data_IF_325271445669
#
_entry.id   IF_325271445669
#
_cell.length_a   1.000
_cell.length_b   1.000
_cell.length_c   1.000
_cell.angle_alpha   90.00
_cell.angle_beta   90.00
_cell.angle_gamma   90.00
#
_symmetry.space_group_name_H-M   'P 1'
#
loop_
_entity.id
_entity.type
_entity.pdbx_description
1 polymer ?
#
# COMPACT_ATOMS: atom_id res chain seq x y z
N UNK A 1 -49.84 -3.41 5.11
CA UNK A 1 -49.83 -4.43 3.62
C UNK A 1 -48.68 -4.46 3.03
N UNK A 2 -47.73 -5.41 3.07
CA UNK A 2 -47.26 -7.01 2.74
C UNK A 2 -47.80 -6.59 1.28
N UNK A 3 -46.80 -7.35 0.81
CA UNK A 3 -45.59 -8.77 0.95
C UNK A 3 -44.32 -8.39 -0.39
N UNK A 4 -43.10 -8.52 0.13
CA UNK A 4 -42.47 -10.16 -0.70
C UNK A 4 -42.51 -9.62 -2.22
N UNK A 5 -41.66 -10.31 -3.10
CA UNK A 5 -39.77 -10.33 -2.65
C UNK A 5 -39.51 -11.68 -3.82
N UNK A 6 -38.29 -11.46 -3.94
CA UNK A 6 -37.67 -12.42 -5.32
C UNK A 6 -36.52 -12.72 -5.01
N UNK A 7 -35.74 -13.61 -4.22
CA UNK A 7 -34.22 -13.95 -4.32
C UNK A 7 -34.28 -14.69 -4.94
N UNK A 8 -32.84 -14.83 -5.63
CA UNK A 8 -32.37 -15.40 -6.85
C UNK A 8 -31.51 -16.92 -6.36
N UNK A 9 -32.04 -17.81 -6.36
CA UNK A 9 -31.76 -19.21 -5.82
C UNK A 9 -30.42 -19.74 -6.47
N UNK A 10 -29.30 -20.11 -5.85
CA UNK A 10 -28.61 -20.69 -6.70
C UNK A 10 -28.39 -22.59 -6.16
N UNK A 11 -28.27 -23.36 -6.95
CA UNK A 11 -28.78 -24.58 -7.30
C UNK A 11 -27.57 -25.18 -6.21
N UNK A 12 -27.68 -26.31 -5.08
CA UNK A 12 -27.22 -26.82 -4.18
C UNK A 12 -26.89 -28.27 -4.99
N UNK A 13 -25.86 -28.31 -5.88
CA UNK A 13 -25.41 -29.71 -5.69
C UNK A 13 -24.30 -29.59 -6.72
N UNK A 14 -22.84 -30.11 -6.91
CA UNK A 14 -22.74 -31.25 -6.38
C UNK A 14 -21.26 -31.70 -5.46
N UNK A 15 -21.51 -32.73 -4.61
CA UNK A 15 -20.48 -33.54 -3.66
C UNK A 15 -20.38 -34.42 -5.14
N UNK A 16 -19.26 -34.57 -5.55
CA UNK A 16 -18.77 -35.54 -5.91
C UNK A 16 -17.60 -35.53 -6.62
N UNK A 17 -16.40 -36.29 -6.33
CA UNK A 17 -15.02 -35.76 -7.00
C UNK A 17 -13.78 -36.66 -6.12
N UNK A 18 -13.70 -37.80 -5.74
CA UNK A 18 -12.64 -38.41 -5.27
C UNK A 18 -11.11 -38.01 -6.29
N UNK A 19 -10.45 -37.27 -5.14
CA UNK A 19 -8.58 -37.24 -5.71
C UNK A 19 -8.05 -37.76 -4.48
N UNK A 20 -7.46 -38.82 -4.91
CA UNK A 20 -6.81 -40.10 -3.68
C UNK A 20 -5.60 -39.03 -3.76
N UNK A 21 -5.55 -39.17 -2.06
CA UNK A 21 -3.75 -38.95 -1.73
C UNK A 21 -3.29 -39.48 -1.35
N UNK A 22 -2.63 -40.02 -1.09
CA UNK A 22 -1.78 -41.42 -0.45
C UNK A 22 -1.45 -40.67 1.01
N UNK A 23 -2.05 -41.55 2.13
CA UNK A 23 -2.18 -41.73 3.11
C UNK A 23 -0.81 -42.04 3.85
N UNK A 24 -0.20 -40.61 4.55
CA UNK A 24 1.14 -40.54 5.17
C UNK A 24 0.49 -40.99 6.56
N UNK A 25 1.43 -42.39 7.28
CA UNK A 25 1.66 -42.77 8.42
C UNK A 25 2.05 -41.85 9.60
N UNK A 26 1.30 -42.02 10.21
CA UNK A 26 1.68 -41.51 11.98
C UNK A 26 2.82 -41.15 12.25
N UNK A 27 3.66 -42.03 11.85
CA UNK A 27 5.39 -42.17 12.44
C UNK A 27 6.64 -41.05 11.84
N UNK A 28 5.93 -40.37 10.75
CA UNK A 28 6.91 -39.88 9.64
C UNK A 28 6.50 -38.25 9.96
N UNK A 29 6.17 -37.70 11.29
CA UNK A 29 5.62 -36.24 11.37
C UNK A 29 6.21 -35.93 13.18
N UNK A 30 7.16 -36.51 13.56
CA UNK A 30 7.55 -36.43 15.18
C UNK A 30 8.97 -35.81 15.30
N UNK A 31 9.70 -35.87 14.27
CA UNK A 31 11.17 -35.26 14.53
C UNK A 31 11.21 -33.83 14.20
N UNK A 32 10.17 -33.13 13.77
CA UNK A 32 10.55 -31.54 13.78
C UNK A 32 9.68 -30.97 15.07
N UNK A 33 10.29 -30.65 16.17
CA UNK A 33 10.10 -29.92 17.53
C UNK A 33 9.10 -28.95 17.09
N UNK A 34 8.17 -29.00 17.57
CA UNK A 34 7.43 -27.27 17.27
C UNK A 34 8.21 -25.99 17.57
N UNK A 35 8.43 -24.88 17.18
CA UNK A 35 9.02 -23.45 17.26
C UNK A 35 8.20 -23.18 18.79
N UNK A 36 8.88 -22.95 19.65
CA UNK A 36 7.84 -22.91 21.11
C UNK A 36 6.89 -21.66 20.68
N UNK A 37 5.85 -22.73 21.48
CA UNK A 37 4.57 -22.14 21.32
C UNK A 37 5.00 -20.67 22.17
N UNK A 38 5.18 -20.05 21.48
CA UNK A 38 4.71 -18.25 22.45
C UNK A 38 3.57 -17.63 22.89
N UNK A 39 3.42 -18.33 23.93
CA UNK A 39 2.39 -17.22 24.80
C UNK A 39 2.67 -16.25 25.29
N UNK A 40 2.35 -15.64 24.31
CA UNK A 40 2.48 -13.80 24.65
C UNK A 40 1.71 -13.39 23.58
N UNK A 41 0.50 -13.10 23.87
CA UNK A 41 -0.73 -11.72 23.17
C UNK A 41 0.41 -10.98 23.25
N UNK A 42 1.23 -10.89 22.19
CA UNK A 42 1.48 -9.32 21.56
C UNK A 42 -0.02 -8.44 21.16
N UNK A 43 -0.48 -7.71 22.37
CA UNK A 43 -1.45 -6.77 21.98
C UNK A 43 -0.75 -6.08 20.80
N UNK A 44 -1.33 -6.11 19.15
CA UNK A 44 -0.63 -5.20 18.67
C UNK A 44 -1.10 -4.02 18.95
N UNK A 45 -0.42 -3.23 19.33
CA UNK A 45 -0.42 -1.91 19.75
C UNK A 45 -1.35 -1.18 18.53
N UNK A 46 -2.90 -0.65 19.05
CA UNK A 46 -3.50 0.00 17.92
C UNK A 46 -3.13 1.28 17.27
N UNK A 47 -3.57 1.21 15.65
CA UNK A 47 -2.67 1.83 15.08
C UNK A 47 -3.35 3.21 15.68
N UNK A 48 -1.99 4.22 15.32
CA UNK A 48 -2.65 5.91 16.02
C UNK A 48 -1.94 6.27 15.09
N UNK A 49 -2.67 7.38 14.38
CA UNK A 49 -2.21 8.09 13.39
C UNK A 49 -1.39 9.62 13.94
N UNK A 50 -0.10 9.56 13.45
CA UNK A 50 0.96 10.68 13.76
C UNK A 50 0.48 11.81 12.91
N UNK A 51 0.99 12.82 14.05
CA UNK A 51 0.94 14.31 13.41
C UNK A 51 1.86 14.65 12.22
N UNK A 52 1.16 14.84 10.93
CA UNK A 52 2.46 14.85 9.62
C UNK A 52 3.26 15.99 10.61
N UNK A 53 2.40 17.28 11.05
CA UNK A 53 3.65 18.58 11.01
C UNK A 53 3.32 19.01 9.52
N UNK A 54 4.07 20.36 9.68
CA UNK A 54 4.37 20.88 8.60
C UNK A 54 5.23 20.25 7.29
N UNK A 55 4.75 19.60 6.30
CA UNK A 55 5.34 19.11 4.95
C UNK A 55 5.53 20.22 4.35
N UNK A 56 6.50 20.82 4.22
CA UNK A 56 6.55 21.87 2.57
C UNK A 56 8.44 21.94 2.21
N UNK A 57 8.74 22.61 1.20
CA UNK A 57 9.82 22.54 0.66
C UNK A 57 10.29 23.80 0.26
N UNK A 58 9.23 25.22 0.49
CA UNK A 58 9.13 26.56 0.18
C UNK A 58 8.22 26.75 -0.76
N UNK A 59 7.81 26.44 -1.87
CA UNK A 59 6.74 26.42 -2.70
C UNK A 59 5.56 25.25 -3.02
N UNK A 60 6.26 24.29 -2.87
CA UNK A 60 5.06 23.27 -2.68
C UNK A 60 4.95 22.49 -1.38
N UNK A 61 3.58 22.69 -0.22
CA UNK A 61 2.74 21.99 0.25
C UNK A 61 2.42 21.29 0.79
N UNK A 62 2.22 20.05 1.60
CA UNK A 62 1.36 18.61 1.12
C UNK A 62 0.14 19.24 2.85
N UNK A 63 -0.98 19.26 2.27
CA UNK A 63 -2.23 19.60 3.45
C UNK A 63 -2.98 18.51 4.11
N UNK A 64 -3.01 17.84 4.65
CA UNK A 64 -3.67 17.17 5.18
C UNK A 64 -5.18 17.24 4.84
N UNK A 65 -5.79 16.18 4.03
CA UNK A 65 -7.22 16.35 3.85
C UNK A 65 -7.86 15.38 4.75
N UNK A 66 -7.27 14.31 4.74
CA UNK A 66 -7.79 13.24 5.86
C UNK A 66 -7.20 11.95 6.02
N UNK A 67 -7.58 10.96 7.38
CA UNK A 67 -7.03 10.37 7.89
C UNK A 67 -8.13 9.23 7.40
N UNK A 68 -7.69 7.95 6.86
CA UNK A 68 -8.74 7.16 6.67
C UNK A 68 -7.97 5.57 7.71
N UNK A 69 -9.39 5.30 8.73
CA UNK A 69 -8.66 4.19 9.33
C UNK A 69 -8.73 3.11 8.18
N UNK A 70 -8.36 1.87 8.79
CA UNK A 70 -7.88 0.49 7.99
C UNK A 70 -9.28 -0.36 8.00
N UNK A 71 -9.18 -1.02 7.53
CA UNK A 71 -10.49 -2.39 8.04
C UNK A 71 -9.69 -3.59 7.45
N UNK A 72 -9.16 -4.54 8.25
CA UNK A 72 -8.36 -5.39 8.53
C UNK A 72 -9.22 -6.81 7.42
N UNK A 73 -11.03 -6.66 7.72
CA UNK A 73 -12.06 -7.55 7.26
C UNK A 73 -11.94 -7.44 5.94
N UNK A 74 -11.64 -6.34 5.06
CA UNK A 74 -11.39 -5.78 3.77
C UNK A 74 -10.23 -5.92 3.39
N UNK A 75 -9.06 -6.28 3.76
CA UNK A 75 -8.00 -5.65 3.53
C UNK A 75 -7.16 -4.28 3.61
N UNK A 76 -8.02 -3.31 3.89
CA UNK A 76 -7.38 -1.45 3.42
C UNK A 76 -7.00 -1.60 4.86
N UNK A 77 -5.59 -1.10 4.17
CA UNK A 77 -4.44 -0.27 5.64
C UNK A 77 -4.98 1.07 5.37
N UNK A 78 -4.59 1.61 7.20
CA UNK A 78 -4.60 3.39 7.15
C UNK A 78 -4.13 3.88 6.34
N UNK A 79 -4.88 4.95 6.08
CA UNK A 79 -4.04 6.28 5.23
C UNK A 79 -4.10 7.43 5.44
N UNK A 80 -3.19 7.96 4.89
CA UNK A 80 -3.27 10.16 4.97
C UNK A 80 -3.27 10.21 3.34
N UNK A 81 -4.28 10.99 3.42
CA UNK A 81 -4.54 11.89 2.31
C UNK A 81 -4.32 13.81 2.08
N UNK A 82 -3.52 13.87 1.54
CA UNK A 82 -2.85 15.36 1.02
C UNK A 82 -3.38 15.30 -0.14
N UNK A 83 -3.60 16.92 -0.30
CA UNK A 83 -3.63 17.83 -1.33
C UNK A 83 -2.07 18.00 -1.65
N UNK A 84 -1.78 18.54 -2.96
CA UNK A 84 -0.24 18.81 -3.35
C UNK A 84 -0.96 20.36 -3.66
N UNK A 85 -0.35 21.45 -2.75
CA UNK A 85 -1.21 22.89 -2.75
C UNK A 85 0.07 23.54 -3.26
N UNK A 86 0.29 24.78 -4.16
CA UNK A 86 1.24 25.43 -4.27
C UNK A 86 1.54 26.70 -2.95
N UNK A 87 2.52 26.12 -2.38
CA UNK A 87 2.72 27.48 -1.15
C UNK A 87 2.56 28.98 -1.11
N UNK A 88 2.54 29.50 -2.23
CA UNK A 88 2.36 30.60 -2.45
C UNK A 88 0.93 31.24 -3.16
N UNK A 89 0.71 30.71 -4.02
CA UNK A 89 -0.74 30.96 -4.05
C UNK A 89 -2.17 29.95 -3.90
N UNK A 90 -1.56 28.96 -2.56
CA UNK A 90 -2.79 27.94 -2.10
C UNK A 90 -3.50 27.05 -3.75
N UNK A 91 -3.21 27.59 -4.62
CA UNK A 91 -3.39 26.61 -5.95
C UNK A 91 -3.34 25.17 -5.71
N UNK A 92 -4.60 24.18 -5.95
CA UNK A 92 -4.42 22.89 -5.37
C UNK A 92 -3.54 21.97 -7.33
N UNK A 93 -2.48 21.90 -7.34
CA UNK A 93 -2.07 20.96 -8.37
C UNK A 93 -2.19 19.63 -8.02
N UNK A 94 -2.70 18.67 -7.64
CA UNK A 94 -3.02 17.47 -7.34
C UNK A 94 -2.92 16.80 -5.47
N UNK A 95 -2.89 15.51 -5.59
CA UNK A 95 -3.49 14.79 -4.50
C UNK A 95 -1.88 13.64 -4.10
N UNK A 96 -1.85 13.20 -3.14
CA UNK A 96 -1.06 11.89 -2.97
C UNK A 96 -0.85 11.53 -1.43
N UNK A 97 -1.01 10.17 -1.30
CA UNK A 97 -1.75 9.62 -0.55
C UNK A 97 -0.55 8.56 0.34
N UNK A 98 -0.37 8.49 1.58
CA UNK A 98 0.49 7.37 2.55
C UNK A 98 0.15 6.22 2.96
N UNK A 99 -0.21 5.06 2.57
CA UNK A 99 -0.85 3.70 3.22
C UNK A 99 -0.04 3.24 4.50
N UNK A 100 -0.45 2.61 5.44
CA UNK A 100 0.85 2.58 6.03
C UNK A 100 0.29 1.24 6.33
N UNK A 101 1.31 0.03 5.97
CA UNK A 101 1.06 -1.23 6.73
C UNK A 101 1.59 -1.60 4.92
N UNK A 102 1.61 -3.31 5.11
CA UNK A 102 1.85 -4.41 3.65
C UNK A 102 1.14 -5.13 4.10
N UNK A 103 0.17 -5.59 2.72
CA UNK A 103 -0.33 -6.90 2.54
C UNK A 103 -0.35 -6.60 0.97
N UNK A 104 -1.08 -8.20 0.49
CA UNK A 104 -1.30 -8.48 -1.06
C UNK A 104 -2.02 -7.04 -1.89
N UNK A 105 -2.53 -6.52 -1.23
CA UNK A 105 -3.41 -5.04 -2.10
C UNK A 105 -2.09 -4.24 -2.49
N UNK A 106 -1.51 -3.87 -0.81
CA UNK A 106 -0.44 -2.99 -1.21
C UNK A 106 1.29 -3.46 -1.70
N UNK A 107 1.10 -5.06 -1.59
CA UNK A 107 1.94 -5.76 -2.62
C UNK A 107 2.17 -4.85 -4.45
N UNK A 108 1.04 -4.55 -4.50
CA UNK A 108 0.54 -4.29 -6.09
C UNK A 108 -0.04 -2.74 -6.47
N UNK A 109 -0.69 -2.46 -5.63
CA UNK A 109 -0.85 -0.95 -5.14
C UNK A 109 -0.06 0.24 -4.61
N UNK A 110 0.88 0.10 -3.92
CA UNK A 110 2.06 0.59 -3.36
C UNK A 110 1.53 1.30 -2.15
N UNK A 111 1.89 1.64 -1.41
CA UNK A 111 1.97 2.53 0.02
C UNK A 111 2.18 3.97 -0.45
N UNK A 112 1.75 4.25 -1.81
CA UNK A 112 2.23 5.85 -2.13
C UNK A 112 1.17 5.66 -3.66
N UNK A 113 0.11 6.46 -3.46
CA UNK A 113 -0.01 6.84 -4.66
C UNK A 113 -0.17 8.28 -5.09
N UNK A 114 -0.08 8.73 -6.16
CA UNK A 114 -0.32 10.73 -6.42
C UNK A 114 -0.85 10.86 -8.04
N UNK A 115 -1.76 11.73 -8.02
CA UNK A 115 -2.24 12.08 -9.04
C UNK A 115 -1.42 13.82 -9.26
N UNK A 116 -1.55 13.95 -11.01
CA UNK A 116 -0.79 16.08 -10.65
C UNK A 116 -1.76 16.18 -11.98
N UNK A 117 -2.67 17.43 -11.55
CA UNK A 117 -3.06 18.16 -12.78
C UNK A 117 -2.67 18.35 -14.52
N UNK A 118 -3.35 17.82 -15.02
CA UNK A 118 -2.52 18.38 -16.25
C UNK A 118 -1.51 19.42 -16.39
N UNK A 119 -2.43 20.73 -16.01
CA UNK A 119 -2.08 22.00 -16.15
C UNK A 119 -0.17 22.67 -15.00
N UNK A 120 -0.42 21.07 -14.11
CA UNK A 120 1.12 21.80 -13.07
C UNK A 120 1.38 20.15 -13.35
N UNK A 121 1.78 19.33 -14.54
CA UNK A 121 3.25 18.73 -15.20
C UNK A 121 4.27 19.20 -15.47
N UNK A 122 5.39 18.41 -15.33
CA UNK A 122 6.88 18.72 -15.42
C UNK A 122 7.41 19.71 -14.67
N UNK A 123 6.05 19.98 -13.33
CA UNK A 123 7.12 20.52 -11.94
C UNK A 123 7.76 20.03 -10.96
N UNK A 124 7.46 18.56 -11.20
CA UNK A 124 8.62 17.22 -10.66
C UNK A 124 7.63 17.60 -9.22
N UNK A 125 5.97 17.99 -9.14
CA UNK A 125 5.08 18.14 -7.97
C UNK A 125 4.82 16.78 -7.55
N UNK A 126 5.28 15.94 -7.75
CA UNK A 126 5.16 14.33 -7.19
C UNK A 126 6.13 13.94 -6.87
N UNK A 127 7.57 13.97 -7.33
CA UNK A 127 8.50 13.53 -6.70
C UNK A 127 9.05 14.60 -5.28
N UNK A 128 8.43 15.63 -5.49
CA UNK A 128 8.50 16.67 -4.21
C UNK A 128 7.69 16.25 -3.19
N UNK A 129 6.75 15.89 -3.23
CA UNK A 129 5.44 15.33 -2.76
C UNK A 129 6.19 14.00 -2.15
N UNK A 130 6.40 13.33 -2.81
CA UNK A 130 6.61 12.06 -2.50
C UNK A 130 7.95 12.05 -1.08
N UNK A 131 9.22 12.77 -1.64
CA UNK A 131 9.96 12.97 -0.22
C UNK A 131 9.49 13.72 0.47
N UNK A 132 8.89 14.42 0.61
CA UNK A 132 8.29 15.32 1.51
C UNK A 132 7.47 14.68 2.68
N UNK A 133 6.85 13.20 1.81
CA UNK A 133 6.03 12.16 2.88
C UNK A 133 6.88 11.07 3.49
N UNK A 134 8.25 10.78 3.09
CA UNK A 134 9.20 10.14 4.01
C UNK A 134 9.24 9.92 5.26
N UNK A 135 9.88 11.39 6.03
CA UNK A 135 9.72 11.60 7.17
C UNK A 135 8.73 10.94 8.00
N UNK A 136 7.33 11.23 7.73
CA UNK A 136 6.11 10.38 8.45
C UNK A 136 6.11 9.22 7.76
N UNK A 137 6.44 8.75 7.11
CA UNK A 137 6.60 7.74 6.77
C UNK A 137 7.56 6.19 7.79
N UNK A 138 8.32 7.12 7.88
CA UNK A 138 9.50 6.84 8.71
C UNK A 138 9.03 6.82 10.31
N UNK A 139 8.39 8.21 10.58
CA UNK A 139 7.54 7.76 12.07
C UNK A 139 6.85 6.72 12.18
N UNK A 140 6.08 6.24 10.98
CA UNK A 140 4.99 4.90 11.23
C UNK A 140 5.95 3.47 11.21
N UNK A 141 7.34 3.42 11.23
CA UNK A 141 8.10 2.09 11.26
C UNK A 141 8.49 1.74 9.52
N UNK A 142 7.93 2.10 8.58
CA UNK A 142 8.13 1.61 7.37
C UNK A 142 9.57 1.66 6.74
N UNK A 143 10.19 0.54 6.74
CA UNK A 143 11.47 0.75 6.60
C UNK A 143 11.72 -0.62 6.00
N UNK A 144 11.64 -0.66 4.21
CA UNK A 144 11.80 -0.32 3.35
C UNK A 144 10.04 0.73 3.50
N UNK A 145 9.69 1.48 2.37
CA UNK A 145 8.95 2.37 2.00
C UNK A 145 8.78 1.50 0.41
N UNK A 146 7.46 0.93 0.18
CA UNK A 146 7.12 0.51 -1.67
C UNK A 146 6.27 1.44 -2.37
N UNK A 147 6.94 2.09 -3.47
CA UNK A 147 6.41 2.76 -4.19
C UNK A 147 5.95 2.17 -5.56
N UNK A 148 4.80 1.76 -6.13
CA UNK A 148 4.51 1.25 -7.36
C UNK A 148 4.23 1.82 -8.45
N UNK A 149 5.06 1.39 -9.78
CA UNK A 149 3.88 2.18 -10.95
C UNK A 149 3.62 0.92 -11.94
N UNK A 150 2.82 1.59 -12.75
CA UNK A 150 3.35 0.61 -14.29
C UNK A 150 4.54 0.76 -14.44
N UNK A 151 4.86 -0.56 -15.75
CA UNK A 151 6.18 -0.35 -16.20
C UNK A 151 6.54 0.83 -17.23
N UNK A 152 5.39 0.96 -18.01
CA UNK A 152 4.79 1.89 -19.12
C UNK A 152 4.86 3.40 -18.61
N UNK A 153 4.62 3.53 -17.55
CA UNK A 153 4.70 4.80 -17.01
C UNK A 153 6.05 5.65 -16.55
N UNK A 154 6.30 5.92 -17.74
CA UNK A 154 7.56 6.56 -17.40
C UNK A 154 8.28 7.86 -16.55
N UNK A 155 6.76 8.62 -16.63
CA UNK A 155 6.95 9.69 -15.94
C UNK A 155 7.09 9.20 -14.11
N UNK A 156 6.25 8.39 -13.87
CA UNK A 156 5.60 7.79 -12.93
C UNK A 156 7.71 7.10 -11.73
N UNK A 157 7.63 6.18 -13.15
CA UNK A 157 9.02 5.84 -12.97
C UNK A 157 10.50 7.32 -12.48
N UNK A 158 10.13 7.99 -13.41
CA UNK A 158 11.30 9.13 -13.40
C UNK A 158 10.93 9.85 -11.84
N UNK A 159 9.85 9.86 -11.47
CA UNK A 159 9.48 10.37 -10.04
C UNK A 159 9.60 9.87 -8.88
N UNK A 160 9.81 8.65 -8.80
CA UNK A 160 10.38 7.56 -8.08
C UNK A 160 11.86 7.87 -7.80
N UNK A 161 12.95 7.82 -9.24
CA UNK A 161 14.06 7.97 -9.31
C UNK A 161 14.70 9.11 -8.48
N UNK A 162 13.46 10.08 -8.46
CA UNK A 162 13.92 11.31 -8.38
C UNK A 162 13.98 11.46 -7.18
N UNK A 163 12.60 11.04 -6.82
CA UNK A 163 12.65 10.98 -5.10
C UNK A 163 13.90 10.28 -3.90
N UNK A 164 14.74 9.82 -4.99
CA UNK A 164 15.30 8.56 -4.11
C UNK A 164 15.43 7.18 -4.13
N UNK A 165 14.53 6.51 -5.03
CA UNK A 165 13.84 5.42 -4.68
C UNK A 165 14.79 4.45 -5.60
N UNK A 166 14.73 3.17 -5.83
CA UNK A 166 15.62 2.58 -6.52
C UNK A 166 14.45 1.17 -7.16
N UNK A 167 14.69 1.02 -8.12
CA UNK A 167 13.71 -0.11 -8.75
C UNK A 167 14.47 -1.42 -8.56
N UNK A 168 13.64 -1.76 -7.32
CA UNK A 168 14.26 -3.36 -7.16
C UNK A 168 13.74 -4.43 -7.98
N UNK A 169 12.38 -4.53 -8.26
CA UNK A 169 12.16 -5.42 -8.98
C UNK A 169 10.75 -4.74 -10.01
N UNK A 170 10.28 -5.80 -11.21
CA UNK A 170 9.30 -5.81 -11.93
C UNK A 170 8.15 -7.34 -11.67
N UNK A 171 7.40 -7.12 -10.98
CA UNK A 171 6.56 -8.58 -10.61
C UNK A 171 5.16 -8.37 -11.51
N UNK A 172 4.83 -9.71 -12.22
CA UNK A 172 3.78 -9.75 -12.81
C UNK A 172 2.45 -9.73 -11.36
N UNK A 173 1.16 -8.98 -11.87
CA UNK A 173 0.01 -9.08 -11.20
C UNK A 173 -0.49 -10.17 -11.27
N UNK A 174 -0.86 -10.99 -9.99
CA UNK A 174 -2.11 -12.32 -9.95
C UNK A 174 -2.98 -12.27 -10.62
N UNK A 175 -3.86 -12.94 -11.65
CA UNK A 175 -4.83 -12.74 -12.57
C UNK A 175 -6.41 -12.96 -11.84
N UNK A 176 -6.48 -13.44 -10.36
CA UNK A 176 -7.49 -13.24 -9.58
C UNK A 176 -7.51 -11.72 -9.05
N UNK A 177 -6.65 -10.90 -9.02
CA UNK A 177 -6.51 -9.64 -8.47
C UNK A 177 -7.34 -8.62 -9.03
N UNK A 178 -7.98 -7.53 -8.45
CA UNK A 178 -8.79 -7.13 -8.83
C UNK A 178 -7.88 -5.94 -10.32
N UNK A 179 -6.74 -5.39 -9.67
CA UNK A 179 -6.17 -4.91 -11.07
C UNK A 179 -5.59 -5.56 -12.28
N UNK A 180 -5.57 -7.38 -12.32
CA UNK A 180 -5.05 -7.89 -13.43
C UNK A 180 -6.56 -7.90 -13.85
N UNK A 181 -7.84 -7.89 -13.04
CA UNK A 181 -9.78 -7.63 -13.75
C UNK A 181 -9.65 -5.60 -14.79
N UNK A 182 -8.36 -4.84 -14.11
CA UNK A 182 -8.95 -3.54 -14.81
C UNK A 182 -7.41 -3.37 -16.44
N UNK A 183 -7.29 -4.84 -16.23
CA UNK A 183 -6.05 -4.53 -17.51
C UNK A 183 -4.63 -4.61 -16.95
N UNK A 184 -4.45 -4.22 -15.76
CA UNK A 184 -2.98 -3.85 -15.48
C UNK A 184 -2.15 -5.28 -15.23
N UNK A 185 -1.07 -5.56 -15.48
CA UNK A 185 -0.33 -6.65 -15.75
C UNK A 185 0.87 -7.25 -15.10
N UNK A 186 1.26 -6.09 -14.80
CA UNK A 186 3.02 -6.32 -14.23
C UNK A 186 2.73 -4.39 -13.38
N UNK A 187 3.62 -4.47 -12.45
CA UNK A 187 4.55 -3.18 -11.60
C UNK A 187 5.59 -3.40 -11.39
N UNK A 188 6.68 -2.08 -11.92
CA UNK A 188 7.70 -1.77 -11.36
C UNK A 188 7.25 -1.55 -9.62
N UNK A 189 8.16 -1.97 -8.70
CA UNK A 189 8.29 -1.74 -7.40
C UNK A 189 9.33 -0.81 -7.08
N UNK A 190 9.43 0.61 -6.59
CA UNK A 190 10.66 0.84 -6.26
C UNK A 190 10.74 0.99 -4.88
N UNK A 191 11.74 0.98 -3.95
CA UNK A 191 12.45 0.56 -2.77
C UNK A 191 12.70 2.05 -2.35
N UNK A 192 12.43 2.27 -1.14
CA UNK A 192 12.83 3.77 -0.69
C UNK A 192 13.68 3.13 0.78
N UNK A 193 14.90 3.06 0.90
CA UNK A 193 15.22 2.70 2.64
C UNK A 193 14.89 3.85 3.41
N UNK A 194 14.29 4.09 4.46
CA UNK A 194 13.76 5.00 5.70
C UNK A 194 14.67 4.72 6.60
N UNK A 195 15.91 4.25 6.92
CA UNK A 195 16.41 3.87 8.26
C UNK A 195 16.63 4.75 9.17
N UNK A 196 16.20 4.66 10.46
CA UNK A 196 16.25 5.03 11.48
C UNK A 196 17.42 6.02 11.60
N UNK A 197 17.61 7.36 11.40
CA UNK A 197 18.67 8.04 11.25
C UNK A 197 18.92 8.17 12.99
N UNK A 198 20.01 7.25 12.94
CA UNK A 198 20.95 8.15 14.28
C UNK A 198 21.04 9.23 14.20
N UNK A 199 20.19 10.09 15.14
CA UNK A 199 20.55 11.36 15.42
C UNK A 199 22.10 11.43 16.24
N UNK A 200 23.29 11.62 15.20
CA UNK A 200 24.48 12.19 15.85
C UNK A 200 23.82 13.75 16.40
N UNK A 201 24.09 14.41 17.83
CA UNK A 201 24.51 15.14 17.75
C UNK A 201 25.78 15.60 17.75
#
# INVERSE_FOLDING_TARGET
>A
MKRAGAGIDIPRAMFSGNSVFPRLSKKDVLDFAPPPVYHGAMERQPFSFHNPGTLSDGELALVLVRRVPGDDARGIVPSYEFNMVNARTGEVMGGINLRIGYNERIKYGGQVGYAVGREFRGQRAAARSLALILPLARRHGLDPLWVTCDPDNAASRRTCELAGGVLADIVDIPEDSDLYKRGERKKCRYRFDLHATNGGG
#
